data_IF_478513289707
#
_entry.id   IF_478513289707
#
_cell.length_a   1.000
_cell.length_b   1.000
_cell.length_c   1.000
_cell.angle_alpha   90.00
_cell.angle_beta   90.00
_cell.angle_gamma   90.00
#
_symmetry.space_group_name_H-M   'P 1'
#
loop_
_entity.id
_entity.type
_entity.pdbx_description
1 polymer ?
#
# COMPACT_ATOMS: atom_id res chain seq x y z
N UNK A 1 2.90 -7.66 2.62
CA UNK A 1 3.35 -7.04 0.98
C UNK A 1 5.12 -7.86 0.92
N UNK A 2 6.00 -7.86 1.60
CA UNK A 2 7.25 -8.23 1.49
C UNK A 2 7.38 -9.34 1.17
N UNK A 3 6.98 -10.55 2.17
CA UNK A 3 6.62 -12.02 1.63
C UNK A 3 6.23 -12.08 -0.02
N UNK A 4 5.23 -11.34 -0.55
CA UNK A 4 4.69 -11.58 -1.30
C UNK A 4 5.94 -11.53 -2.38
N UNK A 5 6.93 -10.11 -2.42
CA UNK A 5 7.91 -9.36 -3.23
C UNK A 5 8.62 -11.03 -2.77
N UNK A 6 9.21 -11.67 -1.97
CA UNK A 6 10.57 -12.29 -1.79
C UNK A 6 10.19 -13.26 -2.59
N UNK A 7 9.14 -14.06 -3.66
CA UNK A 7 9.33 -14.92 -4.25
C UNK A 7 9.98 -14.24 -5.48
N UNK A 8 9.21 -13.28 -6.06
CA UNK A 8 9.95 -12.25 -7.44
C UNK A 8 11.49 -12.33 -7.24
N UNK A 9 12.22 -11.80 -5.96
CA UNK A 9 13.08 -11.72 -5.27
C UNK A 9 14.03 -12.78 -5.60
N UNK A 10 13.40 -13.90 -5.37
CA UNK A 10 14.33 -15.02 -5.43
C UNK A 10 14.60 -15.66 -6.33
N UNK A 11 13.90 -15.21 -7.61
CA UNK A 11 13.27 -16.25 -8.62
C UNK A 11 14.72 -15.34 -9.43
N UNK A 12 14.68 -14.11 -9.28
CA UNK A 12 15.80 -13.05 -9.93
C UNK A 12 16.78 -13.27 -9.59
N UNK A 13 16.80 -13.77 -8.26
CA UNK A 13 18.60 -14.67 -7.69
C UNK A 13 18.83 -15.62 -7.81
N UNK A 14 17.95 -16.27 -8.73
CA UNK A 14 18.18 -17.75 -9.18
C UNK A 14 17.97 -18.99 -7.82
N UNK A 15 17.37 -18.28 -6.80
CA UNK A 15 17.32 -19.12 -6.13
C UNK A 15 16.36 -19.82 -6.08
N UNK A 16 15.90 -21.10 -6.50
CA UNK A 16 14.87 -21.96 -5.98
C UNK A 16 14.01 -22.66 -4.58
N UNK A 17 13.22 -22.46 -4.22
CA UNK A 17 12.73 -23.06 -3.02
C UNK A 17 11.31 -23.44 -3.25
N UNK A 18 11.23 -24.77 -3.21
CA UNK A 18 9.78 -25.65 -3.51
C UNK A 18 8.81 -25.30 -2.95
N UNK A 19 8.87 -25.11 -1.55
CA UNK A 19 8.06 -24.64 -0.90
C UNK A 19 6.96 -22.88 -1.14
N UNK A 20 8.18 -22.50 -1.90
CA UNK A 20 7.70 -20.77 -2.68
C UNK A 20 7.14 -20.86 -3.93
N UNK A 21 7.65 -21.68 -4.61
CA UNK A 21 6.88 -22.27 -6.00
C UNK A 21 5.70 -22.56 -5.90
N UNK A 22 5.22 -24.04 -5.08
CA UNK A 22 4.52 -24.71 -4.88
C UNK A 22 2.87 -23.59 -4.45
N UNK A 23 3.35 -22.23 -3.93
CA UNK A 23 2.04 -21.32 -3.79
C UNK A 23 1.70 -20.76 -5.22
N UNK A 24 2.52 -20.82 -6.14
CA UNK A 24 2.32 -20.12 -7.29
C UNK A 24 1.92 -18.69 -7.45
N UNK A 25 2.49 -18.05 -6.36
CA UNK A 25 2.35 -16.47 -6.31
C UNK A 25 2.12 -15.74 -7.39
N UNK A 26 1.11 -14.68 -7.47
CA UNK A 26 1.50 -14.14 -8.75
C UNK A 26 2.19 -13.13 -8.93
N UNK A 27 2.71 -12.97 -10.16
CA UNK A 27 4.32 -12.36 -10.06
C UNK A 27 3.57 -10.94 -9.59
N UNK A 28 4.70 -9.84 -9.20
CA UNK A 28 4.15 -8.44 -8.60
C UNK A 28 4.01 -7.58 -10.04
N UNK A 29 3.26 -6.63 -9.52
CA UNK A 29 3.02 -5.52 -10.67
C UNK A 29 3.76 -4.65 -9.64
N UNK A 30 4.10 -3.53 -11.27
CA UNK A 30 4.83 -2.29 -10.77
C UNK A 30 4.21 -1.80 -9.84
N UNK A 31 3.47 -1.32 -9.34
CA UNK A 31 2.25 -0.40 -8.05
C UNK A 31 3.05 -1.24 -6.52
N UNK A 32 3.36 -2.71 -6.61
CA UNK A 32 3.57 -3.72 -5.35
C UNK A 32 4.97 -2.82 -4.89
N UNK A 33 5.78 -3.24 -6.12
CA UNK A 33 7.24 -2.35 -5.55
C UNK A 33 7.41 -0.77 -5.40
N UNK A 34 6.64 -0.15 -6.21
CA UNK A 34 6.40 1.34 -5.71
C UNK A 34 6.00 1.50 -4.16
N UNK A 35 4.80 0.51 -3.81
CA UNK A 35 3.89 0.75 -2.98
C UNK A 35 5.00 0.29 -1.39
N UNK A 36 5.66 -0.68 -1.61
CA UNK A 36 6.37 -1.27 -0.57
C UNK A 36 7.85 -0.63 -0.44
N UNK A 37 8.26 0.46 -1.14
CA UNK A 37 8.98 2.15 -1.19
C UNK A 37 8.58 2.58 -0.12
N UNK A 38 7.10 2.72 0.29
CA UNK A 38 6.13 3.61 1.20
C UNK A 38 7.25 3.06 2.66
N UNK A 39 7.60 1.90 2.51
CA UNK A 39 7.84 1.52 4.32
C UNK A 39 9.04 2.28 4.62
N UNK A 40 10.54 2.62 3.61
CA UNK A 40 11.08 3.57 3.83
C UNK A 40 11.08 5.03 3.74
N UNK A 41 10.34 5.52 3.44
CA UNK A 41 9.44 7.05 3.88
C UNK A 41 9.26 7.36 5.40
N UNK A 42 8.88 5.89 6.53
CA UNK A 42 8.57 6.01 7.88
C UNK A 42 9.72 6.60 8.71
N UNK A 43 11.45 6.78 7.93
CA UNK A 43 12.27 6.80 8.87
C UNK A 43 12.31 8.51 8.43
N UNK A 44 11.76 9.23 7.36
CA UNK A 44 11.52 10.18 7.40
C UNK A 44 10.65 10.81 8.61
N UNK A 45 9.76 11.00 8.39
CA UNK A 45 8.49 10.60 9.29
C UNK A 45 8.83 10.45 10.71
N UNK A 46 9.30 9.18 11.07
CA UNK A 46 10.29 9.47 12.16
C UNK A 46 11.29 10.45 12.90
N UNK A 47 11.96 10.71 11.93
CA UNK A 47 13.07 11.74 12.15
C UNK A 47 12.65 13.10 11.73
N UNK A 48 11.37 13.52 11.53
CA UNK A 48 10.83 14.83 11.39
C UNK A 48 10.11 14.67 12.74
N UNK A 49 9.36 13.85 13.31
CA UNK A 49 8.49 13.83 14.66
C UNK A 49 9.86 14.29 15.43
N UNK A 50 10.76 13.57 15.76
CA UNK A 50 12.16 13.67 16.82
C UNK A 50 12.26 14.57 17.09
N UNK A 51 11.90 15.78 15.79
CA UNK A 51 13.03 17.16 16.27
C UNK A 51 12.16 18.31 15.74
N UNK A 52 10.56 18.00 15.51
CA UNK A 52 9.07 18.54 15.50
C UNK A 52 9.55 19.58 13.90
N UNK A 53 10.25 18.90 12.77
CA UNK A 53 11.06 19.63 11.86
C UNK A 53 9.79 19.52 10.60
N UNK A 54 8.92 20.62 11.07
CA UNK A 54 8.00 21.18 10.06
C UNK A 54 8.04 20.65 8.59
N UNK A 55 9.34 21.47 7.92
CA UNK A 55 9.27 20.99 6.42
C UNK A 55 9.69 19.68 5.88
N UNK A 56 10.51 18.17 6.95
CA UNK A 56 10.41 17.25 6.72
C UNK A 56 9.31 16.51 6.92
N UNK A 57 8.06 16.74 8.04
CA UNK A 57 7.16 15.98 8.06
C UNK A 57 5.88 16.12 6.94
N UNK A 58 6.19 17.67 6.30
CA UNK A 58 5.44 18.24 4.96
C UNK A 58 6.32 17.13 3.60
N UNK A 59 7.28 16.87 3.32
CA UNK A 59 7.59 15.84 2.74
C UNK A 59 7.74 14.67 3.04
N UNK A 60 7.42 14.24 4.32
CA UNK A 60 6.96 12.53 4.59
C UNK A 60 5.41 12.76 4.35
N UNK A 61 4.28 13.54 4.25
CA UNK A 61 3.21 13.35 3.59
C UNK A 61 3.05 13.44 2.18
N UNK A 62 3.88 14.38 1.71
CA UNK A 62 3.85 13.89 -0.13
C UNK A 62 4.33 12.76 -0.24
N UNK A 63 5.87 11.96 0.58
CA UNK A 63 6.16 10.72 0.32
C UNK A 63 5.00 9.71 0.59
N UNK A 64 4.24 9.81 1.30
CA UNK A 64 2.94 9.08 1.86
C UNK A 64 2.17 9.18 0.69
N UNK A 65 1.74 10.18 0.16
CA UNK A 65 0.68 10.47 -1.34
C UNK A 65 1.29 9.58 -2.18
N UNK A 66 2.44 9.82 -2.68
CA UNK A 66 3.45 8.96 -3.83
C UNK A 66 3.26 7.92 -3.48
N UNK A 67 4.07 7.28 -2.42
CA UNK A 67 4.76 5.81 -2.57
C UNK A 67 3.76 4.95 -1.79
N UNK A 68 2.00 5.35 -0.76
CA UNK A 68 1.65 4.44 -0.60
C UNK A 68 -0.08 4.80 -1.13
N UNK A 69 -0.40 6.02 -0.87
CA UNK A 69 -2.22 6.43 -1.59
C UNK A 69 -2.24 6.27 -3.30
N UNK A 70 -1.17 6.33 -4.05
CA UNK A 70 -1.20 6.81 -5.66
C UNK A 70 -1.53 5.18 -5.46
N UNK A 71 -0.13 4.33 -5.45
CA UNK A 71 -0.21 3.05 -5.62
C UNK A 71 -1.37 2.24 -5.19
N UNK A 72 -1.97 2.71 -4.13
CA UNK A 72 -3.53 1.91 -3.23
C UNK A 72 -4.52 2.71 -4.36
N UNK A 73 -4.48 3.33 -4.76
CA UNK A 73 -5.82 3.91 -5.88
C UNK A 73 -5.62 3.17 -7.27
N UNK A 74 -4.32 3.07 -7.80
CA UNK A 74 -4.00 2.52 -8.71
C UNK A 74 -4.37 0.80 -8.51
N UNK A 75 -4.34 0.29 -7.49
CA UNK A 75 -4.35 -0.91 -7.39
C UNK A 75 -5.81 -1.21 -7.05
N UNK A 76 -6.71 -0.16 -6.44
CA UNK A 76 -8.38 -0.63 -6.08
C UNK A 76 -8.52 -0.30 -7.86
N UNK A 77 -7.98 0.87 -8.88
CA UNK A 77 -8.96 0.80 -10.12
C UNK A 77 -8.43 -0.42 -10.82
N UNK A 78 -7.38 -1.19 -10.80
CA UNK A 78 -7.11 -2.25 -11.17
C UNK A 78 -7.66 -3.50 -11.35
N UNK A 79 -8.00 -3.56 -10.40
CA UNK A 79 -8.47 -5.01 -9.77
C UNK A 79 -10.12 -4.56 -9.61
N UNK A 80 -10.20 -3.42 -10.55
CA UNK A 80 -12.33 -2.86 -10.14
C UNK A 80 -12.75 -4.09 -10.70
N UNK A 81 -12.53 -4.66 -11.85
CA UNK A 81 -13.19 -5.29 -13.00
C UNK A 81 -13.43 -7.20 -12.49
N UNK A 82 -12.68 -7.63 -11.38
CA UNK A 82 -13.00 -8.62 -11.57
C UNK A 82 -13.27 -8.29 -9.78
N UNK A 83 -13.64 -7.42 -9.03
CA UNK A 83 -13.96 -7.15 -7.72
C UNK A 83 -15.50 -7.14 -7.67
N UNK A 84 -15.71 -6.10 -8.69
CA UNK A 84 -17.09 -5.87 -9.40
C UNK A 84 -17.94 -7.42 -10.14
N UNK A 85 -17.39 -8.04 -11.15
CA UNK A 85 -17.59 -8.91 -11.51
C UNK A 85 -18.24 -10.11 -10.31
N UNK A 86 -16.71 -10.49 -9.49
CA UNK A 86 -17.25 -11.38 -8.21
C UNK A 86 -18.31 -10.83 -7.65
N UNK A 87 -18.58 -9.68 -7.03
CA UNK A 87 -19.58 -9.42 -6.63
C UNK A 87 -21.01 -9.03 -6.55
N UNK A 88 -21.30 -9.37 -8.34
CA UNK A 88 -22.38 -9.23 -9.21
C UNK A 88 -22.66 -10.86 -9.03
N UNK A 89 -21.53 -11.96 -9.26
CA UNK A 89 -21.80 -13.18 -9.89
C UNK A 89 -23.07 -14.05 -9.73
N UNK A 90 -23.55 -14.16 -10.42
CA UNK A 90 -24.88 -15.53 -10.54
C UNK A 90 -24.58 -16.43 -9.38
N UNK A 91 -25.23 -16.94 -8.74
CA UNK A 91 -24.90 -18.10 -7.76
C UNK A 91 -24.89 -19.72 -9.11
N UNK A 92 -25.36 -19.62 -9.89
CA UNK A 92 -25.16 -20.62 -10.61
C UNK A 92 -24.04 -20.73 -11.88
N UNK A 93 -23.35 -20.06 -11.74
CA UNK A 93 -22.33 -19.86 -12.26
C UNK A 93 -20.76 -20.14 -11.43
N UNK A 94 -20.32 -21.02 -12.24
CA UNK A 94 -18.64 -21.24 -11.14
C UNK A 94 -17.45 -19.79 -11.91
N UNK A 95 -16.68 -19.89 -10.69
CA UNK A 95 -15.74 -18.60 -10.73
C UNK A 95 -14.82 -19.19 -11.89
N UNK A 96 -14.42 -20.24 -12.24
CA UNK A 96 -13.87 -20.47 -13.36
C UNK A 96 -14.54 -20.50 -14.30
N UNK A 97 -16.09 -19.87 -15.06
CA UNK A 97 -16.00 -19.73 -16.05
C UNK A 97 -16.64 -18.32 -15.94
N UNK A 98 -15.76 -17.45 -15.50
CA UNK A 98 -15.53 -16.05 -15.29
C UNK A 98 -14.35 -15.80 -15.83
N UNK A 99 -14.49 -14.17 -16.06
CA UNK A 99 -12.32 -13.55 -16.78
C UNK A 99 -11.89 -13.18 -15.27
N UNK A 100 -12.30 -13.26 -14.08
CA UNK A 100 -11.51 -13.18 -13.11
C UNK A 100 -10.58 -13.84 -12.76
N UNK A 101 -9.47 -13.20 -12.30
CA UNK A 101 -8.22 -13.77 -12.04
C UNK A 101 -7.75 -14.56 -10.42
N UNK A 102 -7.92 -15.76 -10.99
CA UNK A 102 -8.11 -16.78 -9.36
C UNK A 102 -6.25 -17.07 -8.62
N UNK A 103 -6.07 -17.17 -7.63
CA UNK A 103 -5.65 -17.44 -7.07
C UNK A 103 -5.79 -18.42 -5.85
N UNK A 104 -5.21 -19.55 -6.10
CA UNK A 104 -5.60 -21.29 -5.02
C UNK A 104 -6.85 -20.91 -4.99
N UNK A 105 -7.56 -21.14 -6.08
CA UNK A 105 -9.23 -21.27 -5.92
C UNK A 105 -9.82 -19.92 -5.13
N UNK A 106 -9.70 -19.10 -5.27
CA UNK A 106 -10.37 -17.53 -4.67
C UNK A 106 -9.87 -16.30 -5.49
N UNK A 107 -10.52 -15.37 -5.58
CA UNK A 107 -10.70 -13.99 -6.52
C UNK A 107 -9.45 -13.20 -6.02
N UNK A 108 -8.42 -13.18 -6.68
CA UNK A 108 -6.97 -12.22 -6.27
C UNK A 108 -7.75 -10.85 -6.02
N UNK A 109 -8.77 -10.20 -7.16
CA UNK A 109 -8.51 -9.13 -6.94
C UNK A 109 -9.28 -8.59 -5.40
N UNK A 110 -9.85 -9.83 -4.99
CA UNK A 110 -10.74 -9.10 -3.65
C UNK A 110 -9.74 -9.12 -2.50
N UNK A 111 -9.09 -10.34 -2.05
CA UNK A 111 -7.61 -10.05 -1.67
C UNK A 111 -7.20 -8.85 -1.31
N UNK A 112 -7.00 -8.03 -2.78
CA UNK A 112 -6.14 -6.75 -3.09
C UNK A 112 -7.06 -5.34 -2.39
N UNK A 113 -8.71 -5.81 -2.47
CA UNK A 113 -9.60 -4.74 -2.20
C UNK A 113 -9.40 -4.89 -0.38
N UNK A 114 -9.44 -5.88 0.28
CA UNK A 114 -8.80 -6.18 1.52
C UNK A 114 -7.96 -5.35 2.25
N UNK A 115 -6.95 -5.63 1.19
CA UNK A 115 -5.63 -5.06 1.57
C UNK A 115 -5.54 -3.23 1.51
N UNK A 116 -6.26 -3.06 -0.04
CA UNK A 116 -6.09 -1.54 -0.07
C UNK A 116 -7.35 -0.91 1.09
N UNK A 117 -8.34 -1.63 1.50
CA UNK A 117 -8.93 -0.80 2.72
C UNK A 117 -8.57 -0.54 4.04
N UNK A 118 -7.57 -1.73 4.11
CA UNK A 118 -6.99 -1.29 5.34
C UNK A 118 -5.69 -0.29 5.32
N UNK A 119 -5.01 -0.65 4.02
CA UNK A 119 -4.04 0.58 3.62
C UNK A 119 -4.45 2.06 3.97
N UNK A 120 -5.41 1.89 3.14
CA UNK A 120 -5.95 3.86 3.07
C UNK A 120 -6.60 3.70 4.17
N UNK A 121 -7.06 3.00 5.22
CA UNK A 121 -7.06 3.40 6.99
C UNK A 121 -5.60 4.26 6.84
N UNK A 122 -4.62 3.12 7.29
CA UNK A 122 -3.54 3.34 8.29
C UNK A 122 -2.77 4.87 7.45
N UNK A 123 -2.55 5.08 5.82
CA UNK A 123 -2.22 6.07 5.34
C UNK A 123 -2.97 7.25 5.54
N UNK A 124 -4.05 7.27 5.53
CA UNK A 124 -5.96 8.60 5.84
C UNK A 124 -5.47 9.04 7.10
N UNK A 125 -5.27 8.04 8.42
CA UNK A 125 -4.87 8.25 9.86
C UNK A 125 -3.44 8.92 9.75
N UNK A 126 -2.67 8.41 9.20
CA UNK A 126 -0.73 8.83 9.03
C UNK A 126 -0.63 10.19 8.83
N UNK A 127 -1.46 10.78 7.48
CA UNK A 127 -1.93 12.05 6.75
C UNK A 127 -2.60 12.95 7.92
N UNK A 128 -3.52 12.59 8.78
CA UNK A 128 -4.48 13.15 9.35
C UNK A 128 -3.39 13.47 10.49
N UNK A 129 -3.01 12.38 10.93
CA UNK A 129 -2.20 12.97 12.27
C UNK A 129 -0.77 13.42 12.30
N UNK A 130 -0.05 13.83 10.92
CA UNK A 130 0.71 14.44 10.22
C UNK A 130 0.49 15.56 10.27
N UNK A 131 -0.40 15.99 9.42
CA UNK A 131 -1.16 17.25 9.29
C UNK A 131 -1.58 18.30 10.56
N UNK A 132 -1.84 17.39 11.67
CA UNK A 132 -1.99 17.75 12.71
C UNK A 132 -0.98 18.31 13.81
N UNK A 133 0.51 17.47 13.58
CA UNK A 133 1.57 17.81 13.85
C UNK A 133 2.05 19.16 13.13
N UNK A 134 1.97 19.32 12.14
CA UNK A 134 2.64 20.37 11.54
C UNK A 134 2.01 21.58 11.82
N UNK A 135 0.60 21.87 11.88
CA UNK A 135 -0.75 22.57 12.58
C UNK A 135 0.37 23.25 14.12
N UNK A 136 0.41 22.75 14.97
CA UNK A 136 0.96 22.61 16.05
C UNK A 136 1.98 23.15 16.30
N UNK A 137 3.23 22.18 15.21
CA UNK A 137 4.37 23.04 15.72
C UNK A 137 4.70 24.15 14.98
N UNK A 138 3.88 24.75 13.83
CA UNK A 138 3.71 25.58 12.93
C UNK A 138 3.38 27.13 14.42
N UNK A 139 2.19 26.09 14.84
CA UNK A 139 1.92 27.86 16.05
C UNK A 139 2.95 28.08 17.05
N UNK A 140 3.47 26.82 17.53
CA UNK A 140 4.52 27.03 18.52
C UNK A 140 5.73 27.69 18.28
N UNK A 141 6.16 27.75 16.68
CA UNK A 141 6.83 28.64 16.37
C UNK A 141 7.04 30.29 16.03
N UNK A 142 5.43 30.17 15.92
CA UNK A 142 4.66 30.96 15.71
C UNK A 142 4.61 32.36 17.17
N UNK A 143 4.40 31.68 18.70
CA UNK A 143 4.20 32.13 19.77
C UNK A 143 5.99 32.65 19.92
N UNK A 144 6.95 31.52 19.69
CA UNK A 144 7.76 31.89 20.33
C UNK A 144 8.96 33.09 19.62
N UNK A 145 8.42 33.12 18.22
CA UNK A 145 8.91 34.81 17.86
C UNK A 145 8.39 36.31 18.28
N UNK A 146 7.54 36.01 19.03
CA UNK A 146 6.17 37.30 19.73
C UNK A 146 7.10 37.28 21.28
N UNK A 147 7.84 36.36 21.39
CA UNK A 147 8.08 36.50 23.08
C UNK A 147 9.71 36.57 22.98
#
# INVERSE_FOLDING_TARGET
>A
MLAKLTSDILDRLDIFVLEIEELEVPPPLWWEYVWAGSLLTSFLGLSAARGNKVREMQKYMIAILVFAILPLLYCFVYYFSDVWEFATLDKSLELDETDIFIWRGYPYGVFWYAFCFVGFQVHGFTLYFAYNLVKVWKARTATRKFQ
#
